data_IF_554569419062
#
_entry.id   IF_554569419062
#
_cell.length_a   1.000
_cell.length_b   1.000
_cell.length_c   1.000
_cell.angle_alpha   90.00
_cell.angle_beta   90.00
_cell.angle_gamma   90.00
#
_symmetry.space_group_name_H-M   'P 1'
#
loop_
_entity.id
_entity.type
_entity.pdbx_description
1 polymer ?
#
# COMPACT_ATOMS: atom_id res chain seq x y z
N UNK A 1 -29.40 24.75 46.17
CA UNK A 1 -29.69 24.03 44.49
C UNK A 1 -28.98 24.50 43.54
N UNK A 2 -28.45 25.60 43.31
CA UNK A 2 -27.92 26.48 42.49
C UNK A 2 -26.30 25.99 42.86
N UNK A 3 -25.86 25.72 43.24
CA UNK A 3 -24.17 25.62 44.41
C UNK A 3 -23.95 24.14 44.16
N UNK A 4 -24.75 23.55 44.08
CA UNK A 4 -24.89 22.09 44.08
C UNK A 4 -24.62 21.46 41.79
N UNK A 5 -25.90 22.21 41.51
CA UNK A 5 -25.32 22.19 39.86
C UNK A 5 -24.51 23.18 39.31
N UNK A 6 -23.76 24.06 40.21
CA UNK A 6 -22.28 24.56 39.79
C UNK A 6 -21.21 23.65 40.37
N UNK A 7 -21.46 22.97 41.31
CA UNK A 7 -20.29 22.09 41.58
C UNK A 7 -20.60 20.92 40.74
N UNK A 8 -21.58 20.51 40.12
CA UNK A 8 -21.67 19.48 39.44
C UNK A 8 -21.04 19.64 38.02
N UNK A 9 -21.24 20.93 37.42
CA UNK A 9 -20.50 21.55 35.98
C UNK A 9 -18.95 21.87 36.59
N UNK A 10 -18.44 22.01 37.33
CA UNK A 10 -16.83 22.27 37.81
C UNK A 10 -15.87 20.93 37.61
N UNK A 11 -16.54 19.91 36.99
CA UNK A 11 -15.48 18.53 37.22
C UNK A 11 -15.98 17.65 35.77
N UNK A 12 -16.53 18.06 35.21
CA UNK A 12 -16.09 17.32 33.31
C UNK A 12 -14.66 17.88 33.08
N UNK A 13 -13.52 17.43 33.16
CA UNK A 13 -12.80 17.33 31.90
C UNK A 13 -12.91 17.01 31.04
N UNK A 14 -12.81 18.13 30.09
CA UNK A 14 -12.33 17.54 28.67
C UNK A 14 -11.28 17.52 27.86
N UNK A 15 -10.66 17.30 28.69
CA UNK A 15 -8.87 16.75 28.04
C UNK A 15 -9.09 15.68 26.95
N UNK A 16 -8.37 15.72 26.38
CA UNK A 16 -8.61 14.66 25.17
C UNK A 16 -7.60 13.17 25.91
N UNK A 17 -7.25 13.31 26.96
CA UNK A 17 -6.91 12.40 28.01
C UNK A 17 -8.36 11.93 28.82
N UNK A 18 -9.11 12.54 29.52
CA UNK A 18 -10.62 12.18 30.17
C UNK A 18 -11.30 11.81 28.67
N UNK A 19 -11.45 12.42 27.79
CA UNK A 19 -12.51 12.25 26.61
C UNK A 19 -12.12 10.46 26.05
N UNK A 20 -10.72 9.85 26.04
CA UNK A 20 -9.76 8.56 25.63
C UNK A 20 -10.59 7.95 26.60
N UNK A 21 -10.59 8.22 28.06
CA UNK A 21 -10.77 7.62 29.28
C UNK A 21 -12.23 7.02 29.27
N UNK A 22 -13.28 8.01 29.65
CA UNK A 22 -14.52 8.16 29.36
C UNK A 22 -14.87 7.14 27.85
N UNK A 23 -14.32 6.83 26.94
CA UNK A 23 -14.65 5.89 25.49
C UNK A 23 -14.91 4.82 26.10
N UNK A 24 -15.78 3.79 25.63
CA UNK A 24 -16.12 2.29 26.05
C UNK A 24 -14.38 1.37 25.73
N UNK A 25 -14.40 0.63 25.92
CA UNK A 25 -13.70 -0.94 25.77
C UNK A 25 -13.42 -0.65 23.95
N UNK A 26 -14.78 -0.85 23.43
CA UNK A 26 -14.92 -1.01 22.19
C UNK A 26 -14.22 0.20 20.97
N UNK A 27 -14.69 1.23 21.49
CA UNK A 27 -13.93 2.68 21.07
C UNK A 27 -12.39 2.72 21.00
N UNK A 28 -12.05 2.22 22.35
CA UNK A 28 -10.30 2.52 22.17
C UNK A 28 -10.05 1.30 21.28
N UNK A 29 -10.64 0.29 21.76
CA UNK A 29 -9.88 -0.71 20.91
C UNK A 29 -9.71 -0.46 19.02
N UNK A 30 -10.84 -0.04 18.33
CA UNK A 30 -10.91 0.67 17.46
C UNK A 30 -9.82 2.02 17.27
N UNK A 31 -10.02 2.84 17.87
CA UNK A 31 -9.21 4.14 18.10
C UNK A 31 -7.62 3.37 17.47
N UNK A 32 -7.38 2.66 18.80
CA UNK A 32 -6.11 1.64 18.31
C UNK A 32 -5.49 0.88 17.06
N UNK A 33 -6.45 0.39 16.89
CA UNK A 33 -6.55 -0.55 15.66
C UNK A 33 -6.22 0.53 14.68
N UNK A 34 -6.48 1.74 14.22
CA UNK A 34 -6.62 2.56 13.23
C UNK A 34 -5.44 3.27 13.61
N UNK A 35 -4.67 3.22 14.58
CA UNK A 35 -3.59 3.69 14.91
C UNK A 35 -2.21 3.08 14.52
N UNK A 36 -2.38 1.80 14.72
CA UNK A 36 -1.72 0.86 14.35
C UNK A 36 -1.51 0.61 12.48
N UNK A 37 -2.88 0.52 12.30
CA UNK A 37 -3.05 0.36 10.70
C UNK A 37 -2.10 2.10 9.36
N UNK A 38 -2.46 2.48 10.31
CA UNK A 38 -1.96 4.14 10.16
C UNK A 38 -0.20 3.96 10.21
N UNK A 39 0.56 3.35 11.20
CA UNK A 39 1.94 2.99 10.89
C UNK A 39 2.62 1.62 10.00
N UNK A 40 1.55 0.84 9.64
CA UNK A 40 1.81 -0.13 9.06
C UNK A 40 1.52 0.49 7.33
N UNK A 41 0.43 1.07 6.98
CA UNK A 41 0.70 2.15 5.71
C UNK A 41 1.61 3.03 5.68
N UNK A 42 2.31 3.53 6.28
CA UNK A 42 2.87 4.67 6.47
C UNK A 42 4.81 4.07 6.03
N UNK A 43 4.59 2.41 6.67
CA UNK A 43 6.04 1.47 6.18
C UNK A 43 6.03 1.10 5.48
N UNK A 44 4.65 1.17 4.09
CA UNK A 44 4.54 0.32 2.94
C UNK A 44 5.13 1.53 2.07
N UNK A 45 4.13 2.75 2.41
CA UNK A 45 4.84 4.00 1.59
C UNK A 45 5.92 4.29 1.59
N UNK A 46 6.64 4.37 2.60
CA UNK A 46 8.33 4.86 2.38
C UNK A 46 8.98 3.37 1.60
N UNK A 47 8.63 2.24 1.69
CA UNK A 47 9.11 1.27 1.55
C UNK A 47 9.13 1.44 0.01
N UNK A 48 8.07 1.59 -1.01
CA UNK A 48 7.19 1.58 -2.32
C UNK A 48 8.33 2.78 -2.74
N UNK A 49 8.18 4.19 -2.28
CA UNK A 49 9.01 5.38 -2.82
C UNK A 49 10.40 4.56 -3.18
N UNK A 50 11.39 4.25 -1.78
CA UNK A 50 12.25 3.98 -2.25
C UNK A 50 12.55 2.77 -3.38
N UNK A 51 12.26 1.93 -3.37
CA UNK A 51 12.07 0.60 -4.38
C UNK A 51 11.25 1.53 -5.96
N UNK A 52 10.42 2.63 -6.12
CA UNK A 52 9.98 3.03 -7.11
C UNK A 52 10.94 4.19 -7.87
N UNK A 53 12.37 4.94 -6.78
CA UNK A 53 13.17 5.76 -7.09
C UNK A 53 14.51 4.86 -7.99
N UNK A 54 14.27 3.60 -7.38
CA UNK A 54 15.50 2.95 -7.45
C UNK A 54 15.29 1.82 -8.47
N UNK A 55 14.00 1.43 -8.72
CA UNK A 55 13.99 0.57 -10.37
C UNK A 55 13.91 2.18 -11.70
N UNK A 56 13.30 3.34 -11.39
CA UNK A 56 13.68 4.28 -12.09
C UNK A 56 14.69 4.93 -12.27
N UNK A 57 15.67 4.99 -11.65
CA UNK A 57 16.87 5.39 -11.95
C UNK A 57 17.58 4.10 -12.51
N UNK A 58 17.53 2.65 -12.55
CA UNK A 58 18.10 1.29 -12.99
C UNK A 58 17.43 1.73 -14.37
N UNK A 59 16.34 2.11 -14.48
CA UNK A 59 15.51 1.47 -16.10
C UNK A 59 16.47 3.16 -16.85
N UNK A 60 16.11 4.49 -16.19
CA UNK A 60 17.05 5.52 -17.16
C UNK A 60 18.56 5.02 -16.95
N UNK A 61 19.31 4.12 -16.74
CA UNK A 61 20.50 3.93 -17.11
C UNK A 61 20.91 2.91 -18.06
N UNK A 62 19.26 2.00 -18.11
CA UNK A 62 19.27 0.96 -18.97
C UNK A 62 19.33 1.68 -19.90
N UNK A 63 17.94 2.66 -19.92
CA UNK A 63 17.25 2.86 -21.22
C UNK A 63 18.60 3.82 -22.23
N UNK A 64 19.67 4.70 -21.50
CA UNK A 64 20.54 5.41 -22.26
C UNK A 64 21.60 4.49 -22.64
N UNK A 65 21.90 3.12 -22.25
CA UNK A 65 22.80 2.19 -22.94
C UNK A 65 22.10 1.64 -24.13
N UNK A 66 20.90 1.13 -23.93
CA UNK A 66 19.72 0.47 -24.85
C UNK A 66 19.98 1.27 -26.44
N UNK A 67 20.01 2.72 -25.82
CA UNK A 67 19.22 3.78 -27.08
C UNK A 67 20.76 4.04 -27.25
N UNK A 68 21.87 3.89 -26.99
CA UNK A 68 23.47 4.38 -27.64
C UNK A 68 24.00 3.61 -29.05
N UNK A 69 22.99 2.95 -29.29
CA UNK A 69 22.90 2.74 -30.85
C UNK A 69 24.28 1.20 -30.68
N UNK A 70 24.37 0.54 -29.62
CA UNK A 70 25.28 -0.53 -29.44
C UNK A 70 24.64 -1.81 -29.98
N UNK A 71 25.06 -2.82 -30.83
CA UNK A 71 24.27 -3.62 -30.86
C UNK A 71 23.90 -4.65 -29.78
N UNK A 72 22.81 -4.94 -29.68
CA UNK A 72 22.04 -5.47 -28.25
C UNK A 72 22.57 -7.00 -28.28
N UNK A 73 23.14 -7.72 -28.87
CA UNK A 73 23.66 -8.87 -28.95
C UNK A 73 24.87 -8.42 -27.94
N UNK A 74 26.01 -7.42 -28.28
CA UNK A 74 26.59 -7.04 -27.17
C UNK A 74 26.63 -6.37 -25.75
N UNK A 75 25.26 -5.72 -25.83
CA UNK A 75 24.79 -5.16 -24.84
C UNK A 75 24.11 -5.99 -23.74
N UNK A 76 23.94 -7.60 -24.31
CA UNK A 76 23.18 -8.63 -23.40
C UNK A 76 24.64 -9.47 -22.87
N UNK A 77 26.14 -9.96 -23.71
CA UNK A 77 27.08 -10.36 -23.23
C UNK A 77 27.04 -9.68 -21.96
N UNK A 78 27.16 -8.08 -21.92
CA UNK A 78 28.21 -7.36 -20.78
C UNK A 78 26.66 -7.62 -19.84
N UNK A 79 25.72 -7.71 -19.86
CA UNK A 79 24.21 -7.71 -18.95
C UNK A 79 24.06 -9.04 -18.63
N UNK A 80 24.27 -10.00 -19.22
CA UNK A 80 23.88 -12.02 -19.30
C UNK A 80 22.72 -11.82 -18.82
N UNK A 81 22.30 -13.31 -18.34
CA UNK A 81 21.00 -13.83 -18.69
C UNK A 81 19.45 -13.44 -17.57
N UNK A 82 20.54 -13.17 -16.09
CA UNK A 82 20.11 -12.36 -14.91
C UNK A 82 20.08 -11.40 -14.62
N UNK A 83 19.91 -10.56 -14.90
CA UNK A 83 20.63 -9.42 -14.49
C UNK A 83 19.83 -8.25 -13.49
N UNK A 84 20.07 -7.52 -12.87
CA UNK A 84 19.73 -6.91 -11.60
C UNK A 84 18.37 -6.09 -11.73
N UNK A 85 18.65 -4.90 -12.68
CA UNK A 85 17.37 -4.13 -13.10
C UNK A 85 16.26 -5.13 -13.64
N UNK A 86 14.94 -4.41 -13.05
CA UNK A 86 14.17 -5.16 -13.98
C UNK A 86 13.98 -4.55 -15.06
N UNK A 87 13.77 -3.53 -15.73
CA UNK A 87 14.02 -3.17 -17.31
C UNK A 87 15.13 -3.96 -18.23
N UNK A 88 16.59 -4.52 -17.27
CA UNK A 88 17.22 -5.49 -17.91
C UNK A 88 16.67 -6.54 -18.10
N UNK A 89 16.00 -7.15 -16.74
CA UNK A 89 15.56 -8.90 -16.45
C UNK A 89 14.46 -8.95 -18.26
N UNK A 90 13.53 -7.80 -18.27
CA UNK A 90 12.61 -7.80 -19.05
C UNK A 90 13.30 -8.07 -20.97
N UNK A 91 14.70 -7.24 -21.05
CA UNK A 91 15.53 -6.84 -22.21
C UNK A 91 16.29 -8.03 -21.97
N UNK A 92 16.60 -9.10 -21.64
CA UNK A 92 17.36 -10.39 -20.93
C UNK A 92 16.39 -11.57 -21.59
N UNK A 93 14.69 -11.43 -21.28
CA UNK A 93 14.09 -12.68 -21.41
C UNK A 93 13.80 -12.34 -22.82
N UNK A 94 13.91 -11.02 -23.65
CA UNK A 94 13.87 -10.91 -24.85
C UNK A 94 14.79 -11.67 -25.94
N UNK A 95 15.75 -11.16 -25.22
CA UNK A 95 17.30 -11.50 -25.80
C UNK A 95 17.78 -13.24 -25.77
N UNK A 96 17.19 -13.55 -24.70
CA UNK A 96 17.31 -15.15 -24.68
C UNK A 96 16.13 -15.80 -25.78
N UNK A 97 15.42 -15.21 -25.86
CA UNK A 97 14.63 -15.92 -26.80
C UNK A 97 14.71 -15.79 -28.26
N UNK A 98 15.60 -14.59 -28.15
CA UNK A 98 15.86 -14.17 -29.93
C UNK A 98 17.19 -15.22 -30.18
N UNK A 99 17.94 -14.94 -29.24
CA UNK A 99 19.25 -16.43 -29.06
C UNK A 99 18.81 -17.67 -29.93
N UNK A 100 17.78 -18.01 -28.59
CA UNK A 100 17.37 -19.57 -28.91
C UNK A 100 16.40 -19.91 -30.20
N UNK A 101 16.02 -18.66 -30.95
CA UNK A 101 15.00 -18.59 -32.03
C UNK A 101 16.08 -18.29 -33.67
N UNK A 102 17.26 -18.35 -33.42
CA UNK A 102 18.39 -18.49 -34.61
C UNK A 102 18.53 -20.02 -34.84
N UNK A 103 18.17 -20.36 -35.87
CA UNK A 103 18.86 -21.55 -36.54
C UNK A 103 19.93 -21.76 -37.23
N UNK A 104 20.85 -22.87 -36.94
CA UNK A 104 22.20 -23.04 -37.84
C UNK A 104 22.30 -22.41 -39.09
N UNK A 105 21.27 -22.37 -39.93
CA UNK A 105 21.41 -21.80 -41.24
C UNK A 105 21.23 -20.12 -41.30
N UNK A 106 21.13 -19.45 -40.37
CA UNK A 106 21.33 -18.03 -40.08
C UNK A 106 19.48 -17.33 -40.24
N UNK A 107 18.43 -18.25 -40.44
CA UNK A 107 17.40 -17.96 -40.50
C UNK A 107 16.31 -18.26 -38.99
N UNK A 108 15.48 -16.94 -38.76
CA UNK A 108 14.37 -17.41 -37.71
C UNK A 108 13.93 -18.36 -38.10
N UNK A 109 13.68 -19.29 -37.10
CA UNK A 109 12.56 -20.14 -36.54
C UNK A 109 11.09 -19.44 -36.70
N UNK A 110 10.13 -19.80 -37.48
CA UNK A 110 8.86 -19.50 -38.23
C UNK A 110 7.64 -18.83 -36.26
N UNK A 111 7.49 -17.48 -36.09
CA UNK A 111 6.95 -17.20 -35.05
C UNK A 111 7.71 -17.06 -34.05
N UNK A 112 9.26 -16.47 -34.62
CA UNK A 112 10.49 -16.13 -33.40
C UNK A 112 10.27 -14.68 -32.89
N UNK A 113 9.49 -13.79 -33.73
CA UNK A 113 8.90 -12.54 -33.28
C UNK A 113 7.99 -12.78 -32.23
N UNK A 114 6.84 -13.31 -32.33
CA UNK A 114 5.64 -13.94 -31.65
C UNK A 114 5.92 -14.52 -30.01
N UNK A 115 7.22 -15.25 -30.02
CA UNK A 115 7.76 -15.89 -29.44
C UNK A 115 8.53 -14.54 -28.55
N UNK A 116 9.38 -14.01 -28.97
CA UNK A 116 10.06 -12.64 -28.12
C UNK A 116 9.42 -11.82 -27.64
N UNK A 117 8.19 -11.41 -28.26
CA UNK A 117 7.43 -10.44 -27.28
C UNK A 117 6.81 -11.07 -26.37
N UNK A 118 6.00 -12.60 -26.59
CA UNK A 118 5.37 -13.36 -25.76
C UNK A 118 6.78 -13.38 -23.92
N UNK A 119 7.71 -13.42 -24.48
CA UNK A 119 8.19 -13.66 -23.40
C UNK A 119 8.83 -12.25 -23.10
N UNK A 120 9.12 -11.41 -23.49
CA UNK A 120 8.69 -10.16 -22.63
C UNK A 120 8.09 -9.43 -22.10
N UNK A 121 6.45 -9.78 -22.69
CA UNK A 121 5.33 -9.83 -21.94
C UNK A 121 5.40 -10.70 -20.68
N UNK A 122 5.43 -11.45 -20.45
CA UNK A 122 5.69 -12.54 -19.34
C UNK A 122 6.98 -11.57 -17.96
N UNK A 123 7.63 -11.91 -18.50
CA UNK A 123 8.60 -10.51 -17.82
C UNK A 123 8.10 -9.42 -17.46
N UNK A 124 7.66 -8.65 -17.98
CA UNK A 124 7.20 -7.37 -17.63
C UNK A 124 5.57 -7.63 -16.79
N UNK A 125 4.86 -8.63 -17.00
CA UNK A 125 4.19 -8.91 -15.55
C UNK A 125 4.64 -9.48 -14.47
N UNK A 126 5.39 -10.05 -14.65
CA UNK A 126 6.26 -10.55 -13.52
C UNK A 126 7.08 -9.92 -12.60
N UNK A 127 7.78 -8.46 -13.43
CA UNK A 127 8.53 -7.26 -12.73
C UNK A 127 7.30 -6.37 -12.26
N UNK A 128 6.17 -5.98 -13.03
CA UNK A 128 5.10 -5.21 -12.48
C UNK A 128 4.58 -6.05 -11.30
N UNK A 129 4.47 -7.03 -11.31
CA UNK A 129 3.90 -8.01 -10.06
C UNK A 129 4.71 -7.74 -8.66
N UNK A 130 5.87 -7.97 -9.02
CA UNK A 130 6.86 -7.45 -8.11
C UNK A 130 6.71 -6.08 -7.32
N UNK A 131 6.62 -5.08 -8.48
CA UNK A 131 6.40 -3.78 -7.99
C UNK A 131 5.16 -3.52 -7.19
N UNK A 132 3.97 -4.32 -7.96
CA UNK A 132 2.54 -3.65 -7.06
C UNK A 132 2.08 -4.72 -5.58
N UNK A 133 3.59 -5.51 -5.81
CA UNK A 133 3.86 -6.45 -4.05
C UNK A 133 2.98 -5.39 -2.55
N UNK A 134 2.05 -5.86 -1.75
CA UNK A 134 1.75 -4.99 -0.52
C UNK A 134 1.15 -3.59 -0.81
N UNK A 135 0.56 -2.98 -2.09
CA UNK A 135 -0.17 -2.26 -2.67
C UNK A 135 -1.44 -2.40 -2.43
N UNK A 136 -2.37 -3.72 -2.21
CA UNK A 136 -2.91 -4.54 -2.23
C UNK A 136 -3.73 -4.06 -0.38
N UNK A 137 -2.77 -4.20 0.76
CA UNK A 137 -2.93 -3.92 1.36
C UNK A 137 -3.55 -2.68 1.93
N UNK A 138 -2.04 -1.61 1.27
CA UNK A 138 -2.59 -0.18 1.74
C UNK A 138 -4.33 0.01 0.77
N UNK A 139 -4.57 -0.70 -0.19
CA UNK A 139 -6.11 -0.34 -0.74
C UNK A 139 -7.03 -0.99 0.04
N UNK A 140 -6.42 -2.06 0.81
CA UNK A 140 -7.38 -2.50 1.52
C UNK A 140 -7.94 -1.49 2.95
N UNK A 141 -6.74 -1.16 3.71
CA UNK A 141 -6.52 -0.22 4.58
C UNK A 141 -6.76 0.89 4.45
N UNK A 142 -6.97 1.24 3.00
CA UNK A 142 -7.34 3.11 2.64
C UNK A 142 -9.24 3.17 2.72
N UNK A 143 -9.78 1.91 2.22
CA UNK A 143 -10.94 1.05 1.61
C UNK A 143 -11.69 0.89 3.17
N UNK A 144 -11.12 0.19 4.00
CA UNK A 144 -11.63 -0.21 4.81
C UNK A 144 -11.48 0.42 6.56
N UNK A 145 -10.60 1.44 6.46
CA UNK A 145 -10.30 2.19 7.78
C UNK A 145 -11.70 2.94 8.03
N UNK A 146 -12.43 3.74 7.27
CA UNK A 146 -13.83 4.96 7.03
C UNK A 146 -14.92 4.28 8.26
N UNK A 147 -14.94 3.17 7.57
CA UNK A 147 -15.97 2.01 7.88
C UNK A 147 -15.82 1.42 9.60
N UNK A 148 -13.93 1.13 9.74
CA UNK A 148 -13.75 0.71 11.02
C UNK A 148 -14.07 2.06 12.20
N UNK A 149 -14.05 3.30 11.54
CA UNK A 149 -14.31 4.36 12.21
C UNK A 149 -15.75 4.90 12.22
N UNK A 150 -16.41 4.42 11.35
CA UNK A 150 -17.99 4.39 11.40
C UNK A 150 -18.67 4.11 12.67
N UNK A 151 -17.81 2.46 12.55
CA UNK A 151 -18.41 1.58 13.45
C UNK A 151 -18.25 1.98 14.50
N UNK A 152 -17.25 1.92 15.22
CA UNK A 152 -16.42 2.92 16.78
C UNK A 152 -17.43 4.55 16.91
N UNK A 153 -17.72 5.16 16.02
CA UNK A 153 -18.90 5.78 16.74
C UNK A 153 -20.42 5.71 16.88
N UNK A 154 -20.75 4.79 15.88
CA UNK A 154 -22.45 4.35 16.17
C UNK A 154 -22.20 3.21 17.45
N UNK A 155 -21.17 2.42 17.93
CA UNK A 155 -20.72 1.97 19.31
C UNK A 155 -21.02 3.11 20.26
N UNK A 156 -19.99 4.03 19.92
CA UNK A 156 -20.25 5.29 21.39
C UNK A 156 -21.59 5.56 21.19
N UNK A 157 -22.21 6.16 20.38
CA UNK A 157 -23.92 6.18 20.37
C UNK A 157 -24.46 5.85 21.07
N UNK A 158 -24.38 4.50 20.49
CA UNK A 158 -25.02 3.45 20.97
C UNK A 158 -25.43 3.31 22.53
N UNK A 159 -24.14 3.23 23.38
CA UNK A 159 -23.94 3.18 24.17
C UNK A 159 -24.34 4.08 25.36
N UNK A 160 -23.97 5.75 24.72
CA UNK A 160 -24.70 7.01 25.28
C UNK A 160 -25.93 6.97 25.13
N UNK A 161 -27.13 6.47 24.57
CA UNK A 161 -28.17 5.89 24.72
C UNK A 161 -28.62 5.48 25.79
N UNK A 162 -27.51 3.86 25.68
CA UNK A 162 -28.51 2.95 26.80
C UNK A 162 -28.37 3.68 28.35
N UNK A 163 -27.03 4.59 27.98
CA UNK A 163 -26.55 4.85 29.79
C UNK A 163 -27.81 6.22 29.90
N UNK A 164 -27.99 6.86 29.02
CA UNK A 164 -29.45 7.98 29.13
C UNK A 164 -30.34 7.47 29.39
N UNK A 165 -31.30 6.47 29.19
CA UNK A 165 -31.82 5.31 29.31
C UNK A 165 -32.15 4.74 31.02
N UNK A 166 -31.33 4.12 30.97
CA UNK A 166 -30.98 4.19 32.23
C UNK A 166 -30.68 4.80 33.53
N UNK A 167 -30.34 5.82 33.22
CA UNK A 167 -30.07 7.07 33.97
C UNK A 167 -31.86 7.80 34.31
N UNK A 168 -32.48 7.20 33.63
CA UNK A 168 -33.86 7.99 33.68
C UNK A 168 -34.16 9.60 33.09
N UNK A 169 -32.86 9.86 33.01
CA UNK A 169 -33.01 11.20 32.92
C UNK A 169 -32.68 12.16 31.69
N UNK A 170 -32.98 12.41 31.27
CA UNK A 170 -32.98 13.43 29.45
C UNK A 170 -32.13 14.72 29.44
N UNK A 171 -31.33 14.70 30.71
CA UNK A 171 -30.19 15.55 30.85
C UNK A 171 -29.21 15.02 29.98
N UNK A 172 -28.88 15.71 28.82
CA UNK A 172 -27.84 15.25 28.06
C UNK A 172 -26.76 15.66 28.67
N UNK A 173 -26.45 16.78 29.73
CA UNK A 173 -25.00 17.40 30.12
C UNK A 173 -24.74 15.90 30.89
N UNK A 174 -25.11 14.86 31.32
CA UNK A 174 -24.52 13.81 31.81
C UNK A 174 -23.73 12.73 30.88
N UNK A 175 -24.10 12.91 29.60
CA UNK A 175 -23.72 12.10 28.76
C UNK A 175 -22.55 12.49 27.85
N UNK A 176 -22.60 13.74 27.74
CA UNK A 176 -21.16 14.88 26.76
C UNK A 176 -20.30 15.12 27.48
#
# INVERSE_FOLDING_TARGET
MEADTLALAQEIDFSMWALFARATLIVKLVMFMLIVASFWAWSIIIQKIIIYRKARLEAEIFDRRFWSGEPLDGLFDEIGPDPAGQSERIFAAGMMEWRRSHRNDGNLIAGATARIDRSMDVAIAKESEGLQSGLQVLATVGSTAPFIGLFGTVWGIMHAFIEIAEQQNTNLAVVA
#
